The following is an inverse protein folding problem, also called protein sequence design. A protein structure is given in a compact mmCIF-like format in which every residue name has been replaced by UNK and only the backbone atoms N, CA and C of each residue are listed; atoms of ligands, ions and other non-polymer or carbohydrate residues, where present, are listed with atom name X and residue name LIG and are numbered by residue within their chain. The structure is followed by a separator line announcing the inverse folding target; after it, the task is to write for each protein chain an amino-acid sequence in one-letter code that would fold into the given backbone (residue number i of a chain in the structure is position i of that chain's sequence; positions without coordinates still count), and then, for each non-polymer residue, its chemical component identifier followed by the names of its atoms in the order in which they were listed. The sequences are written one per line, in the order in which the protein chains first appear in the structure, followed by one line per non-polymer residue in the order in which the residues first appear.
data_IF_164916803532
#
_entry.id   IF_164916803532
#
_cell.length_a   1.000
_cell.length_b   1.000
_cell.length_c   1.000
_cell.angle_alpha   90.00
_cell.angle_beta   90.00
_cell.angle_gamma   90.00
#
_symmetry.space_group_name_H-M   'P 1'
#
loop_
_entity.id
_entity.type
_entity.pdbx_description
1 polymer ?
#
# COMPACT_ATOMS: atom_id res chain seq x y z
N UNK A 1 8.18 -15.79 -32.92
CA UNK A 1 9.28 -14.14 -31.81
C UNK A 1 8.33 -14.50 -30.74
N UNK A 2 10.26 -14.73 -29.44
CA UNK A 2 9.44 -15.40 -28.41
C UNK A 2 8.84 -14.04 -27.39
N UNK A 3 7.78 -14.54 -27.00
CA UNK A 3 7.13 -13.36 -26.22
C UNK A 3 8.42 -13.14 -25.79
N UNK A 4 7.96 -11.18 -24.95
CA UNK A 4 8.81 -10.40 -24.51
C UNK A 4 8.18 -10.67 -22.99
N UNK A 5 8.94 -10.87 -22.23
CA UNK A 5 8.40 -11.20 -20.45
C UNK A 5 8.27 -10.58 -20.14
N UNK A 6 7.28 -9.47 -19.50
CA UNK A 6 7.47 -8.25 -19.32
C UNK A 6 7.24 -8.61 -17.68
N UNK A 7 8.37 -7.93 -16.47
CA UNK A 7 7.96 -8.03 -15.40
C UNK A 7 7.01 -8.32 -14.87
N UNK A 8 6.82 -8.62 -13.63
CA UNK A 8 5.41 -8.91 -13.22
C UNK A 8 4.88 -7.69 -12.34
N UNK A 9 3.33 -7.45 -11.91
CA UNK A 9 2.96 -6.05 -11.66
C UNK A 9 3.82 -5.28 -10.26
N UNK A 10 4.43 -4.54 -9.97
CA UNK A 10 5.17 -4.05 -8.62
C UNK A 10 4.39 -3.03 -7.67
N UNK A 11 4.51 -2.73 -6.51
CA UNK A 11 4.23 -1.66 -5.69
C UNK A 11 5.02 -0.85 -5.38
N UNK A 12 4.62 0.58 -5.74
CA UNK A 12 5.13 1.74 -5.76
C UNK A 12 4.83 2.85 -4.49
N UNK A 13 5.83 3.07 -4.26
CA UNK A 13 5.34 4.37 -2.84
C UNK A 13 5.97 5.76 -3.38
N UNK A 14 4.60 6.69 -3.49
CA UNK A 14 4.78 8.50 -3.77
C UNK A 14 4.37 9.02 -2.79
N UNK A 15 5.19 9.44 -2.65
CA UNK A 15 5.42 11.15 -1.69
C UNK A 15 4.96 12.63 -2.62
N UNK A 16 4.76 12.02 -3.39
CA UNK A 16 4.73 13.48 -4.58
C UNK A 16 2.84 13.92 -4.43
N UNK A 17 2.68 15.12 -4.05
CA UNK A 17 1.37 15.28 -4.13
C UNK A 17 0.71 15.78 -4.90
N UNK A 18 1.62 15.88 -5.95
CA UNK A 18 1.08 16.16 -7.48
C UNK A 18 0.34 14.57 -8.04
N UNK A 19 0.85 13.76 -7.77
CA UNK A 19 0.39 12.04 -8.14
C UNK A 19 -0.59 11.93 -7.72
N UNK A 20 -0.45 12.07 -6.10
CA UNK A 20 -1.47 11.96 -5.05
C UNK A 20 -3.50 12.62 -5.86
N UNK A 21 -3.03 14.15 -6.34
CA UNK A 21 -4.19 14.86 -6.70
C UNK A 21 -4.32 14.76 -7.81
N UNK A 22 -3.49 14.24 -9.31
CA UNK A 22 -4.29 13.31 -10.43
C UNK A 22 -4.88 12.46 -10.06
N UNK A 23 -4.73 11.62 -8.81
CA UNK A 23 -5.26 10.37 -8.65
C UNK A 23 -6.48 10.72 -8.35
N UNK A 24 -6.61 12.09 -7.22
CA UNK A 24 -7.74 12.11 -6.57
C UNK A 24 -9.07 13.10 -7.38
N UNK A 25 -8.23 13.35 -8.50
CA UNK A 25 -9.31 13.74 -9.88
C UNK A 25 -9.54 12.69 -10.55
N UNK A 26 -8.70 12.27 -11.08
CA UNK A 26 -9.44 10.69 -11.65
C UNK A 26 -9.98 9.87 -10.90
N UNK A 27 -10.29 9.54 -9.68
CA UNK A 27 -11.14 8.74 -8.86
C UNK A 27 -12.24 9.80 -8.29
N UNK A 28 -12.12 11.20 -8.15
CA UNK A 28 -13.15 11.94 -7.66
C UNK A 28 -13.00 11.82 -5.90
N UNK A 29 -12.30 10.86 -5.30
CA UNK A 29 -12.11 10.76 -3.85
C UNK A 29 -11.22 11.99 -3.70
N UNK A 30 -11.57 13.19 -3.40
CA UNK A 30 -10.90 14.33 -2.85
C UNK A 30 -9.36 13.85 -2.17
N UNK A 31 -8.47 15.03 -2.62
CA UNK A 31 -7.70 14.79 -1.35
C UNK A 31 -8.01 15.94 -0.59
N UNK A 32 -8.56 15.05 0.84
CA UNK A 32 -9.38 15.34 2.18
C UNK A 32 -8.32 16.33 2.43
N UNK A 33 -9.13 17.79 3.25
CA UNK A 33 -8.37 18.59 3.82
C UNK A 33 -7.07 17.59 4.85
N UNK A 34 -6.00 18.62 4.86
CA UNK A 34 -5.26 17.95 6.14
C UNK A 34 -6.05 17.26 7.16
N UNK A 35 -7.03 18.12 7.89
CA UNK A 35 -7.90 17.37 8.74
C UNK A 35 -9.01 16.83 8.37
N UNK A 36 -9.41 16.41 7.55
CA UNK A 36 -10.09 15.21 7.26
C UNK A 36 -9.07 13.90 6.59
N UNK A 37 -8.19 14.18 6.02
CA UNK A 37 -7.39 12.92 6.37
C UNK A 37 -6.95 12.51 7.25
N UNK A 38 -6.55 13.36 8.43
CA UNK A 38 -6.45 12.99 10.05
C UNK A 38 -7.23 12.29 10.27
N UNK A 39 -8.74 12.59 10.42
CA UNK A 39 -9.66 12.40 10.89
C UNK A 39 -9.69 10.52 10.18
N UNK A 40 -9.83 10.36 8.82
CA UNK A 40 -10.21 8.87 8.13
C UNK A 40 -8.67 8.25 8.83
N UNK A 41 -7.55 8.90 8.86
CA UNK A 41 -6.53 7.91 8.95
C UNK A 41 -6.60 7.38 10.82
N UNK A 42 -7.30 7.94 11.84
CA UNK A 42 -7.85 8.12 12.55
C UNK A 42 -8.75 7.30 13.13
N UNK A 43 -9.93 6.94 12.32
CA UNK A 43 -10.79 5.76 12.25
C UNK A 43 -10.04 5.07 11.84
N UNK A 44 -9.07 5.00 11.22
CA UNK A 44 -8.71 3.36 10.91
C UNK A 44 -7.71 3.00 11.87
N UNK A 45 -6.87 3.75 12.71
CA UNK A 45 -6.33 3.13 13.52
C UNK A 45 -6.56 1.95 13.98
N UNK A 46 -7.66 1.83 14.41
CA UNK A 46 -8.03 0.37 14.87
C UNK A 46 -7.89 -1.00 14.22
N UNK A 47 -8.19 -0.78 12.92
CA UNK A 47 -8.09 -1.48 11.69
C UNK A 47 -6.40 -1.92 11.50
N UNK A 48 -5.63 -0.81 11.67
CA UNK A 48 -4.48 -0.84 11.32
C UNK A 48 -3.23 -1.55 12.26
N UNK A 49 -3.73 -1.08 13.67
CA UNK A 49 -3.76 -2.55 14.98
C UNK A 49 -4.04 -3.82 15.03
N UNK A 50 -5.01 -4.10 14.30
CA UNK A 50 -5.59 -5.20 14.02
C UNK A 50 -4.74 -5.86 12.89
N UNK A 51 -4.68 -4.90 12.56
CA UNK A 51 -3.20 -6.10 11.04
C UNK A 51 -2.30 -6.16 11.75
N UNK A 52 -1.52 -5.06 12.71
CA UNK A 52 -0.38 -5.57 13.32
C UNK A 52 -0.71 -6.78 14.18
N UNK A 53 -1.46 -6.84 14.79
CA UNK A 53 -1.92 -7.88 15.92
C UNK A 53 -1.74 -9.02 15.03
N UNK A 54 -2.72 -9.60 13.75
CA UNK A 54 -2.61 -10.53 13.34
C UNK A 54 -1.35 -11.15 12.85
N UNK A 55 -0.24 -9.91 12.33
CA UNK A 55 1.09 -10.24 11.61
C UNK A 55 1.85 -10.75 12.78
N UNK A 56 1.62 -10.19 13.93
CA UNK A 56 2.70 -10.78 15.04
C UNK A 56 2.05 -12.16 15.84
N UNK A 57 0.88 -12.13 16.04
CA UNK A 57 0.41 -13.08 16.43
C UNK A 57 0.27 -14.52 15.58
N UNK A 58 -0.26 -14.49 14.55
CA UNK A 58 0.00 -15.47 13.77
C UNK A 58 1.16 -15.49 12.67
N UNK A 59 1.89 -14.76 12.05
CA UNK A 59 2.83 -14.82 11.11
C UNK A 59 3.76 -14.61 11.47
N UNK A 60 4.69 -14.66 13.08
CA UNK A 60 5.57 -14.70 13.43
C UNK A 60 6.39 -13.45 13.43
N UNK A 61 6.09 -12.35 12.99
CA UNK A 61 6.91 -11.02 13.40
C UNK A 61 6.55 -10.50 14.52
N UNK A 62 7.42 -9.52 14.72
CA UNK A 62 8.18 -8.67 15.92
C UNK A 62 7.97 -7.13 16.27
N UNK A 63 7.23 -6.76 17.62
CA UNK A 63 7.67 -5.36 17.24
C UNK A 63 8.95 -5.05 17.87
N UNK A 64 9.32 -3.90 17.07
CA UNK A 64 10.51 -3.55 17.33
C UNK A 64 10.17 -2.26 18.52
N UNK A 65 11.53 -2.57 19.26
CA UNK A 65 11.32 -2.34 21.07
C UNK A 65 12.68 -1.20 21.46
N UNK A 66 12.75 -0.36 21.15
CA UNK A 66 11.78 0.97 22.10
C UNK A 66 11.35 1.04 20.80
N UNK A 67 9.59 1.23 20.93
CA UNK A 67 8.53 2.25 19.98
C UNK A 67 9.05 3.75 19.79
N UNK A 68 9.53 4.10 18.61
CA UNK A 68 9.49 5.58 18.16
C UNK A 68 8.19 6.05 18.33
N UNK A 69 8.20 7.20 19.44
CA UNK A 69 6.63 7.89 19.76
C UNK A 69 6.04 8.65 18.64
N UNK A 70 6.28 8.60 17.22
CA UNK A 70 5.50 9.15 15.95
C UNK A 70 5.08 7.61 15.66
N UNK A 71 5.64 7.01 15.47
CA UNK A 71 4.59 5.66 14.73
C UNK A 71 3.42 4.91 15.86
N UNK A 72 2.80 4.73 14.46
CA UNK A 72 1.19 4.02 15.35
C UNK A 72 1.88 2.22 16.08
N UNK A 73 3.00 1.66 14.48
CA UNK A 73 3.75 0.25 15.05
C UNK A 73 4.83 0.52 14.68
N UNK A 74 5.69 -0.49 15.03
CA UNK A 74 6.68 -0.74 14.09
C UNK A 74 7.18 -2.42 14.47
N UNK A 75 6.78 -3.21 12.98
CA UNK A 75 6.40 -4.00 13.12
C UNK A 75 8.06 -5.00 12.33
N UNK A 76 8.80 -6.07 12.90
CA UNK A 76 9.53 -6.68 11.47
C UNK A 76 9.55 -8.06 10.92
N UNK A 77 9.31 -8.46 10.07
CA UNK A 77 9.68 -9.82 10.04
C UNK A 77 11.13 -10.40 9.31
N UNK A 78 11.25 -11.28 10.36
CA UNK A 78 12.74 -12.12 10.64
C UNK A 78 12.62 -12.80 9.12
N UNK A 79 13.92 -12.26 8.62
CA UNK A 79 14.58 -13.47 7.37
C UNK A 79 14.76 -15.17 7.92
N UNK A 80 13.68 -15.76 7.07
CA UNK A 80 14.34 -17.13 6.99
C UNK A 80 15.99 -17.28 6.68
N UNK A 81 16.63 -16.71 5.87
CA UNK A 81 17.62 -16.64 4.71
C UNK A 81 19.03 -16.51 5.83
N UNK A 82 19.26 -17.28 6.65
CA UNK A 82 20.69 -17.11 7.57
C UNK A 82 21.52 -17.38 6.88
N UNK A 83 22.76 -17.18 7.39
CA UNK A 83 24.21 -18.38 7.25
C UNK A 83 23.83 -19.07 8.48
N UNK A 84 25.05 -20.66 8.24
CA UNK A 84 25.35 -21.50 9.18
C UNK A 84 25.77 -21.01 10.69
N UNK A 85 26.02 -19.70 10.53
CA UNK A 85 25.87 -19.10 12.19
C UNK A 85 25.48 -18.46 13.25
N UNK A 86 23.67 -18.10 11.89
CA UNK A 86 22.88 -17.88 12.40
C UNK A 86 22.14 -16.78 11.95
N UNK A 87 23.43 -16.40 11.37
CA UNK A 87 23.42 -14.33 11.53
C UNK A 87 22.09 -13.96 9.57
N UNK A 88 20.99 -13.63 9.69
CA UNK A 88 20.26 -13.25 8.78
C UNK A 88 21.80 -12.44 7.04
N UNK A 89 20.73 -12.86 6.30
CA UNK A 89 21.71 -12.80 4.74
C UNK A 89 20.86 -12.12 4.08
N UNK A 90 19.80 -11.64 4.53
CA UNK A 90 19.43 -10.08 3.78
C UNK A 90 18.94 -9.30 5.09
N UNK A 91 18.85 -8.05 5.01
CA UNK A 91 17.40 -7.04 6.37
C UNK A 91 16.56 -7.86 6.15
N UNK A 92 15.77 -7.60 7.56
CA UNK A 92 14.57 -8.55 7.59
C UNK A 92 13.40 -7.22 7.17
N UNK A 93 12.68 -7.69 6.88
CA UNK A 93 11.33 -6.37 6.22
C UNK A 93 10.86 -6.14 7.39
N UNK A 94 10.58 -4.55 6.86
CA UNK A 94 10.03 -3.89 8.60
C UNK A 94 8.91 -2.96 7.85
N UNK A 95 7.71 -3.01 8.21
CA UNK A 95 7.06 -2.04 8.70
C UNK A 95 6.69 -1.31 9.58
N UNK A 96 6.87 0.58 9.20
CA UNK A 96 6.49 1.13 10.15
C UNK A 96 5.36 1.77 9.58
N UNK A 97 3.97 2.26 10.28
CA UNK A 97 3.37 2.77 10.13
C UNK A 97 3.30 4.16 11.02
N UNK A 98 3.26 5.47 10.40
CA UNK A 98 3.07 6.34 11.33
C UNK A 98 2.13 6.55 12.13
N UNK A 99 1.79 7.75 13.38
CA UNK A 99 0.85 7.81 14.43
C UNK A 99 -0.04 8.91 13.18
N UNK A 100 0.51 9.48 12.48
CA UNK A 100 -0.16 10.77 11.58
C UNK A 100 -0.24 10.26 10.36
N UNK A 101 -1.23 10.35 9.66
CA UNK A 101 -1.09 10.88 7.95
C UNK A 101 0.15 11.51 6.97
N UNK A 102 0.31 12.68 7.83
CA UNK A 102 1.21 13.68 7.50
C UNK A 102 2.53 12.95 7.78
N UNK A 103 2.74 12.06 8.26
CA UNK A 103 3.95 11.65 8.42
C UNK A 103 4.07 11.01 7.02
N UNK A 104 3.88 9.94 6.14
CA UNK A 104 3.94 9.42 5.11
C UNK A 104 4.60 10.52 3.64
N UNK A 105 4.37 11.88 4.02
CA UNK A 105 4.76 12.59 2.87
C UNK A 105 5.91 13.54 3.31
N UNK A 106 7.30 12.49 4.72
CA UNK A 106 8.26 12.63 4.40
C UNK A 106 9.34 12.01 3.47
N UNK A 107 10.58 12.61 3.25
CA UNK A 107 11.20 12.18 2.15
C UNK A 107 11.46 10.62 2.39
N UNK A 108 11.91 10.52 4.22
CA UNK A 108 12.67 9.65 4.50
C UNK A 108 11.46 7.87 4.24
N UNK A 109 10.25 8.41 4.44
CA UNK A 109 9.07 7.39 4.00
C UNK A 109 9.17 6.57 2.89
N UNK A 110 9.28 7.50 1.99
CA UNK A 110 9.37 6.78 0.52
C UNK A 110 10.69 5.87 0.56
N UNK A 111 11.76 5.95 0.72
CA UNK A 111 13.16 4.79 1.31
C UNK A 111 13.00 3.90 2.11
N UNK A 112 11.93 4.11 3.03
CA UNK A 112 11.37 2.92 3.84
C UNK A 112 10.18 2.43 3.16
N UNK A 113 9.43 2.42 2.69
CA UNK A 113 8.53 1.78 1.74
C UNK A 113 9.15 1.17 0.44
N UNK A 114 10.17 2.03 -0.26
CA UNK A 114 11.14 1.15 -1.16
C UNK A 114 11.51 -0.06 -0.61
N UNK A 115 12.18 0.18 0.21
CA UNK A 115 13.14 -0.79 1.00
C UNK A 115 12.09 -2.31 1.35
N UNK A 116 10.66 -1.68 1.91
CA UNK A 116 9.72 -3.24 2.31
C UNK A 116 9.65 -3.90 0.59
N UNK A 117 8.86 -2.83 -0.24
CA UNK A 117 8.71 -3.68 -1.14
C UNK A 117 9.80 -3.99 -2.11
N UNK A 118 11.39 -3.80 -2.31
CA UNK A 118 12.55 -4.72 -2.85
C UNK A 118 12.40 -5.92 -1.94
N UNK A 119 12.05 -6.28 -0.88
CA UNK A 119 12.32 -7.13 0.31
C UNK A 119 12.29 -8.61 -0.36
N UNK A 120 12.85 -9.65 -0.14
CA UNK A 120 12.94 -10.98 -0.65
C UNK A 120 11.50 -11.59 -0.01
N UNK A 121 11.22 -11.04 0.87
CA UNK A 121 9.54 -11.55 1.44
C UNK A 121 8.83 -11.38 0.72
N UNK A 122 8.49 -9.67 0.67
CA UNK A 122 7.12 -9.00 0.06
C UNK A 122 6.76 -9.65 -0.63
N UNK A 123 6.82 -10.12 -1.77
CA UNK A 123 6.66 -10.23 -3.14
C UNK A 123 6.05 -11.83 -2.85
N UNK A 124 5.94 -12.38 -1.82
CA UNK A 124 5.16 -13.71 -1.87
C UNK A 124 4.41 -13.21 -0.63
N UNK A 125 4.68 -12.75 0.69
CA UNK A 125 4.01 -12.60 1.82
C UNK A 125 2.55 -11.46 1.34
N UNK A 126 3.03 -10.74 0.33
CA UNK A 126 1.49 -9.95 -0.41
C UNK A 126 0.30 -10.48 -1.36
N UNK A 127 0.58 -11.68 -1.58
CA UNK A 127 -0.14 -12.79 -1.99
C UNK A 127 -0.39 -13.90 -1.31
N UNK A 128 -0.06 -13.98 0.13
CA UNK A 128 -0.17 -15.31 0.84
C UNK A 128 -0.72 -14.66 2.12
N UNK A 129 0.00 -13.61 2.70
CA UNK A 129 -0.44 -13.02 3.94
C UNK A 129 -2.04 -12.16 4.03
N UNK A 130 -3.11 -12.29 4.17
CA UNK A 130 -4.21 -11.17 3.85
C UNK A 130 -3.77 -10.13 4.62
N UNK A 131 -3.59 -10.13 5.76
CA UNK A 131 -3.18 -8.72 7.18
C UNK A 131 -2.11 -7.36 5.72
N UNK A 132 -0.98 -8.30 5.17
CA UNK A 132 -0.48 -7.79 4.14
C UNK A 132 -1.01 -6.99 2.75
N UNK A 133 -1.93 -7.28 2.48
CA UNK A 133 -2.53 -7.02 1.14
C UNK A 133 -3.50 -6.05 1.72
N UNK A 134 -4.22 -6.27 2.87
CA UNK A 134 -4.88 -5.62 3.80
C UNK A 134 -4.55 -4.15 4.01
N UNK A 135 -3.60 -4.24 4.44
CA UNK A 135 -2.76 -3.11 4.73
C UNK A 135 -2.50 -1.91 3.67
N UNK A 136 -2.14 -2.34 2.34
CA UNK A 136 -1.65 -2.16 1.16
C UNK A 136 -3.44 -1.57 0.67
N UNK A 137 -4.33 -2.15 0.40
CA UNK A 137 -5.44 -1.80 0.32
C UNK A 137 -5.99 -0.88 0.88
N UNK A 138 -6.10 -0.89 2.17
CA UNK A 138 -6.47 0.24 3.42
C UNK A 138 -5.38 1.52 3.17
N UNK A 139 -4.57 1.42 2.54
CA UNK A 139 -3.57 2.64 2.47
C UNK A 139 -4.08 3.28 0.51
N UNK A 140 -4.10 2.46 0.15
CA UNK A 140 -4.87 3.08 -1.19
C UNK A 140 -6.21 3.65 -0.95
N UNK A 141 -7.18 3.16 -0.28
CA UNK A 141 -8.03 3.94 0.54
C UNK A 141 -8.06 5.09 0.90
N UNK A 142 -6.89 5.09 1.76
CA UNK A 142 -6.74 6.41 2.68
C UNK A 142 -5.99 7.25 2.11
N UNK A 143 -5.38 6.81 1.10
CA UNK A 143 -4.27 8.26 0.82
C UNK A 143 -3.93 7.68 -0.67
N UNK A 144 -4.82 7.75 -1.44
CA UNK A 144 -4.98 7.15 -2.88
C UNK A 144 -3.68 7.82 -3.80
N UNK A 145 -3.22 6.93 -4.58
CA UNK A 145 -1.99 7.54 -5.11
C UNK A 145 -0.97 7.35 -4.35
N UNK A 146 -0.42 7.00 -3.45
CA UNK A 146 0.66 6.99 -2.55
C UNK A 146 0.81 5.80 -3.13
N UNK A 147 0.32 4.59 -2.83
CA UNK A 147 0.62 3.12 -3.08
C UNK A 147 -0.01 2.68 -3.98
N UNK A 148 0.54 2.34 -4.64
CA UNK A 148 -0.01 2.38 -6.56
C UNK A 148 0.54 0.87 -7.35
N UNK A 149 -0.25 0.19 -7.95
CA UNK A 149 0.49 -1.01 -8.67
C UNK A 149 0.71 -0.67 -10.05
N UNK A 150 1.99 -0.77 -10.59
CA UNK A 150 2.50 -0.93 -12.00
C UNK A 150 2.64 -1.69 -12.54
N UNK A 151 2.32 -1.85 -13.88
CA UNK A 151 2.27 -2.98 -14.75
C UNK A 151 3.53 -2.28 -16.01
N UNK A 152 4.66 -2.49 -16.38
CA UNK A 152 5.74 -2.20 -17.35
C UNK A 152 5.22 -3.21 -18.31
N UNK A 153 5.33 -2.93 -19.40
CA UNK A 153 5.27 -3.77 -20.78
C UNK A 153 5.78 -3.41 -22.01
N UNK A 154 6.97 -3.56 -22.30
CA UNK A 154 7.66 -3.71 -23.49
C UNK A 154 6.56 -3.61 -24.66
N UNK A 155 6.16 -2.59 -25.95
CA UNK A 155 5.85 -3.08 -26.60
C UNK A 155 6.71 -2.48 -27.84
N UNK A 156 6.93 -3.55 -28.81
CA UNK A 156 7.77 -3.52 -30.03
C UNK A 156 7.54 -2.46 -30.86
N UNK A 157 8.89 -1.03 -31.35
CA UNK A 157 8.36 -0.13 -32.62
C UNK A 157 7.49 0.78 -31.62
N UNK A 158 6.97 0.36 -30.20
CA UNK A 158 6.22 1.75 -29.66
C UNK A 158 7.00 2.43 -28.49
N UNK A 159 7.88 1.23 -27.54
CA UNK A 159 8.46 1.71 -26.40
C UNK A 159 8.15 0.67 -25.21
N UNK A 160 8.28 1.92 -23.49
CA UNK A 160 7.81 1.32 -22.42
C UNK A 160 6.19 1.93 -22.36
N UNK A 161 5.43 1.34 -21.45
CA UNK A 161 3.70 1.24 -21.36
C UNK A 161 3.89 1.27 -20.30
N UNK A 162 3.24 1.89 -19.20
CA UNK A 162 2.61 1.74 -17.71
C UNK A 162 1.46 1.70 -17.24
N UNK A 163 0.45 0.24 -17.05
CA UNK A 163 -0.38 0.10 -16.73
C UNK A 163 -0.19 0.36 -15.41
N UNK A 164 -0.81 1.22 -14.48
CA UNK A 164 -0.87 1.56 -13.23
C UNK A 164 -2.40 1.35 -12.45
N UNK A 165 -2.85 0.69 -11.20
CA UNK A 165 -3.96 0.85 -10.67
C UNK A 165 -3.74 1.37 -9.32
N UNK A 166 -4.32 2.42 -8.92
CA UNK A 166 -4.62 3.42 -8.44
C UNK A 166 -5.29 3.29 -6.83
N UNK A 167 -6.46 2.10 -6.76
CA UNK A 167 -7.23 1.64 -6.00
C UNK A 167 -7.23 0.28 -5.96
N UNK A 168 -7.72 -0.20 -4.15
CA UNK A 168 -7.70 -1.85 -4.56
C UNK A 168 -8.92 -2.38 -5.44
N UNK A 169 -8.91 -3.70 -5.58
CA UNK A 169 -9.77 -4.54 -5.65
C UNK A 169 -11.04 -4.36 -5.58
N UNK A 170 -12.05 -4.61 -6.41
CA UNK A 170 -13.81 -4.10 -5.98
C UNK A 170 -13.83 -5.00 -5.01
N UNK A 171 -13.58 -6.53 -5.60
CA UNK A 171 -14.10 -7.18 -4.18
C UNK A 171 -14.01 -7.29 -3.28
N UNK A 172 -12.53 -6.63 -2.91
CA UNK A 172 -11.81 -6.27 -1.44
C UNK A 172 -12.42 -5.27 -1.04
N UNK A 173 -13.30 -3.85 -1.62
CA UNK A 173 -13.79 -3.32 -1.45
C UNK A 173 -15.15 -3.35 -0.74
N UNK A 174 -15.87 -4.31 -1.64
CA UNK A 174 -17.35 -4.92 -1.12
C UNK A 174 -17.46 -5.65 -0.07
N UNK A 175 -15.73 -6.42 0.13
CA UNK A 175 -15.99 -7.53 1.22
C UNK A 175 -16.00 -7.07 2.47
N UNK A 176 -15.35 -5.63 2.37
CA UNK A 176 -14.87 -5.17 3.84
C UNK A 176 -15.76 -3.77 3.82
N UNK A 177 -17.38 -3.90 3.34
CA UNK A 177 -18.14 -2.76 3.24
C UNK A 177 -18.28 -1.76 4.51
N UNK A 178 -18.54 -2.99 5.80
CA UNK A 178 -18.77 -1.82 6.93
C UNK A 178 -17.82 -1.65 7.57
N UNK A 179 -16.92 -2.10 7.35
CA UNK A 179 -15.53 -1.35 8.06
C UNK A 179 -15.22 0.01 7.15
N UNK A 180 -14.97 0.12 6.11
CA UNK A 180 -14.84 1.55 5.05
C UNK A 180 -15.90 2.36 5.18
N UNK A 181 -17.61 2.05 5.71
CA UNK A 181 -18.17 2.82 5.69
C UNK A 181 -17.88 3.24 7.35
N UNK A 182 -17.48 2.79 7.93
CA UNK A 182 -17.08 3.32 9.45
C UNK A 182 -15.93 4.25 9.43
N UNK A 183 -14.89 4.25 8.62
CA UNK A 183 -13.83 5.27 8.19
C UNK A 183 -14.21 6.34 7.52
N UNK A 184 -15.00 6.08 6.31
CA UNK A 184 -14.82 7.18 5.40
C UNK A 184 -16.30 7.65 5.31
N UNK A 185 -17.58 6.95 6.31
CA UNK A 185 -19.23 7.07 5.85
C UNK A 185 -19.10 6.72 4.57
N UNK A 186 -20.63 6.96 4.38
CA UNK A 186 -21.63 6.00 3.60
C UNK A 186 -21.65 7.09 2.40
N UNK A 187 -21.37 7.67 2.56
CA UNK A 187 -20.89 8.80 0.85
C UNK A 187 -19.61 8.52 0.49
N UNK A 188 -18.73 8.46 1.30
CA UNK A 188 -17.56 8.32 0.66
C UNK A 188 -17.00 7.05 -0.10
N UNK A 189 -17.98 6.37 0.86
CA UNK A 189 -17.60 4.56 0.58
C UNK A 189 -18.10 4.62 -1.05
N UNK A 190 -19.52 4.47 -1.04
CA UNK A 190 -20.17 4.56 -2.60
C UNK A 190 -19.24 5.57 -3.99
N UNK A 191 -18.59 6.49 -3.33
CA UNK A 191 -17.59 7.22 -3.90
C UNK A 191 -16.48 6.09 -4.70
N UNK A 192 -16.12 5.44 -3.52
CA UNK A 192 -14.29 4.76 -3.62
C UNK A 192 -15.49 3.16 -4.50
N UNK A 193 -16.29 2.74 -3.87
CA UNK A 193 -16.75 1.67 -3.94
C UNK A 193 -16.58 1.68 -6.07
N UNK A 194 -17.74 2.81 -6.28
CA UNK A 194 -17.72 3.09 -8.09
C UNK A 194 -16.44 3.34 -8.71
N UNK A 195 -15.56 4.24 -8.20
CA UNK A 195 -14.43 4.21 -8.67
C UNK A 195 -13.50 3.30 -8.29
N UNK A 196 -13.36 2.11 -7.60
CA UNK A 196 -13.24 0.89 -7.76
C UNK A 196 -13.68 0.19 -8.64
N UNK A 197 -15.17 -0.02 -9.51
CA UNK A 197 -15.49 -1.01 -9.77
C UNK A 197 -15.18 -0.22 -11.66
N UNK A 198 -15.07 1.14 -12.27
CA UNK A 198 -14.87 1.60 -13.26
C UNK A 198 -13.49 1.69 -13.50
N UNK A 199 -12.70 0.27 -14.57
CA UNK A 199 -11.59 0.29 -15.28
C UNK A 199 -10.86 1.48 -15.56
N UNK A 200 -11.74 2.15 -15.76
CA UNK A 200 -11.45 3.83 -16.73
C UNK A 200 -10.66 4.54 -15.78
N UNK A 201 -11.25 4.95 -14.39
CA UNK A 201 -10.60 5.11 -12.97
C UNK A 201 -9.81 4.39 -12.44
N UNK A 202 -10.48 3.39 -11.72
CA UNK A 202 -9.29 2.63 -11.19
C UNK A 202 -7.39 2.14 -11.61
N UNK A 203 -7.99 2.41 -13.03
CA UNK A 203 -6.51 2.45 -13.74
C UNK A 203 -6.07 3.61 -14.98
N UNK A 204 -4.49 3.75 -14.83
CA UNK A 204 -4.42 4.54 -15.65
C UNK A 204 -3.22 3.88 -16.40
N UNK A 205 -2.90 4.39 -17.86
CA UNK A 205 -1.86 3.57 -19.29
C UNK A 205 -1.17 4.56 -19.29
N UNK A 206 -0.11 5.14 -19.11
CA UNK A 206 1.29 6.01 -19.27
C UNK A 206 2.26 5.62 -20.04
N UNK A 207 2.97 6.22 -20.81
CA UNK A 207 4.15 5.99 -21.50
C UNK A 207 5.18 6.32 -20.64
N UNK A 208 6.48 5.34 -20.75
CA UNK A 208 7.35 5.44 -19.67
C UNK A 208 8.47 6.46 -20.72
#
# INVERSE_FOLDING_TARGET
MPAVTSPPPQLFFSNDIATMDEWAKRTGIPLTTAEALGTNYARARRWLLSIRASLVQEHGWRDVTPLDNRLLFDIECPTPYRSPRGLPRSPNMRLQIPINASSFFSRERRVQWEMVFHSALFPGLRHTVPAVADLLHLLQCLLTGMVVLIKEEQVPGEGVYRTIRGLPPVEWVSSHETALIDIFGPSHYRQLFRAASDTRVAFKLERA
#
